data_IF_410362843527
#
_entry.id   IF_410362843527
#
_cell.length_a   1.000
_cell.length_b   1.000
_cell.length_c   1.000
_cell.angle_alpha   90.00
_cell.angle_beta   90.00
_cell.angle_gamma   90.00
#
_symmetry.space_group_name_H-M   'P 1'
#
loop_
_entity.id
_entity.type
_entity.pdbx_description
1 polymer ?
#
# COMPACT_ATOMS: atom_id res chain seq x y z
N UNK A 1 -24.55 4.19 32.10
CA UNK A 1 -22.85 4.93 31.15
C UNK A 1 -22.64 3.55 29.98
N UNK A 2 -23.17 3.72 28.87
CA UNK A 2 -23.05 3.30 27.43
C UNK A 2 -21.43 3.43 26.84
N UNK A 3 -20.93 2.52 26.98
CA UNK A 3 -19.37 2.05 26.23
C UNK A 3 -19.67 1.70 24.62
N UNK A 4 -20.34 2.45 24.08
CA UNK A 4 -19.63 2.47 22.56
C UNK A 4 -18.40 1.97 22.40
N UNK A 5 -18.42 0.45 22.37
CA UNK A 5 -17.20 0.36 21.88
C UNK A 5 -17.09 0.54 19.91
N UNK A 6 -16.38 1.78 19.43
CA UNK A 6 -16.37 1.85 18.50
C UNK A 6 -15.60 0.60 17.53
N UNK A 7 -16.20 -0.49 16.65
CA UNK A 7 -15.76 -1.40 15.98
C UNK A 7 -14.32 -0.57 14.93
N UNK A 8 -13.37 -0.29 15.20
CA UNK A 8 -12.81 0.17 14.29
C UNK A 8 -12.17 -0.50 13.31
N UNK A 9 -12.57 -2.04 13.02
CA UNK A 9 -12.78 -2.88 12.10
C UNK A 9 -12.95 -2.37 10.14
N UNK A 10 -11.70 -2.27 9.54
CA UNK A 10 -11.62 -2.08 7.92
C UNK A 10 -11.69 -3.19 7.68
N UNK A 11 -12.78 -3.79 6.26
CA UNK A 11 -12.91 -4.40 5.60
C UNK A 11 -12.35 -4.37 3.80
N UNK A 12 -11.61 -5.22 3.92
CA UNK A 12 -10.28 -5.48 2.77
C UNK A 12 -11.01 -6.18 1.88
N UNK A 13 -11.19 -6.07 0.82
CA UNK A 13 -10.78 -7.11 -0.53
C UNK A 13 -10.52 -7.16 -0.99
N UNK A 14 -9.47 -8.17 -1.49
CA UNK A 14 -7.93 -8.26 -2.25
C UNK A 14 -8.23 -9.42 -3.40
N UNK A 15 -8.24 -9.34 -4.35
CA UNK A 15 -7.97 -10.51 -5.86
C UNK A 15 -6.79 -10.81 -5.61
N UNK A 16 -7.12 -12.25 -5.53
CA UNK A 16 -5.40 -13.17 -5.35
C UNK A 16 -6.02 -14.45 -6.31
N UNK A 17 -4.70 -14.51 -6.98
CA UNK A 17 -4.67 -16.22 -7.96
C UNK A 17 -5.86 -17.44 -6.83
N UNK A 18 -6.07 -17.53 -7.80
CA UNK A 18 -6.76 -19.14 -7.53
C UNK A 18 -5.83 -20.07 -6.71
N UNK A 19 -4.61 -20.09 -7.11
CA UNK A 19 -4.10 -21.13 -6.46
C UNK A 19 -3.38 -20.70 -5.10
N UNK A 20 -3.06 -19.37 -4.67
CA UNK A 20 -3.01 -18.76 -3.27
C UNK A 20 -4.02 -19.28 -2.70
N UNK A 21 -5.54 -19.00 -2.87
CA UNK A 21 -6.40 -19.02 -2.52
C UNK A 21 -6.74 -20.38 -1.83
N UNK A 22 -5.91 -21.24 -3.13
CA UNK A 22 -6.35 -22.95 -2.51
C UNK A 22 -5.26 -23.32 -1.23
N UNK A 23 -4.29 -22.43 -1.34
CA UNK A 23 -2.89 -22.88 -0.36
C UNK A 23 -3.92 -22.15 1.22
N UNK A 24 -4.17 -21.31 0.81
CA UNK A 24 -4.98 -20.18 2.39
C UNK A 24 -6.03 -21.19 2.76
N UNK A 25 -7.25 -21.74 2.03
CA UNK A 25 -7.87 -23.11 1.86
C UNK A 25 -7.13 -24.17 3.14
N UNK A 26 -5.97 -24.44 2.37
CA UNK A 26 -5.70 -25.52 2.83
C UNK A 26 -4.81 -25.65 4.34
N UNK A 27 -4.27 -24.48 4.25
CA UNK A 27 -3.75 -23.66 5.36
C UNK A 27 -4.44 -23.79 6.67
N UNK A 28 -5.68 -23.24 6.53
CA UNK A 28 -7.07 -22.83 7.39
C UNK A 28 -7.45 -24.74 7.94
N UNK A 29 -7.32 -25.13 6.72
CA UNK A 29 -8.50 -26.92 7.18
C UNK A 29 -7.17 -27.36 8.05
N UNK A 30 -5.99 -27.00 8.02
CA UNK A 30 -4.56 -28.07 8.57
C UNK A 30 -4.47 -27.21 10.13
N UNK A 31 -5.33 -26.03 10.17
CA UNK A 31 -4.62 -25.69 11.33
C UNK A 31 -5.69 -25.31 12.29
N UNK A 32 -7.31 -24.99 11.67
CA UNK A 32 -8.54 -25.32 12.07
C UNK A 32 -8.55 -23.88 12.76
N UNK A 33 -7.99 -22.75 11.57
CA UNK A 33 -8.54 -21.17 11.69
C UNK A 33 -9.06 -20.80 9.83
N UNK A 34 -9.69 -19.81 10.41
CA UNK A 34 -10.42 -19.13 9.01
C UNK A 34 -9.10 -18.66 8.02
N UNK A 35 -9.19 -18.78 6.91
CA UNK A 35 -8.66 -18.15 5.49
C UNK A 35 -8.40 -16.31 6.12
N UNK A 36 -9.31 -15.85 6.55
CA UNK A 36 -8.90 -14.56 6.78
C UNK A 36 -8.19 -13.86 7.74
N UNK A 37 -7.93 -15.00 8.58
CA UNK A 37 -6.87 -14.81 9.95
C UNK A 37 -5.63 -15.15 9.08
N UNK A 38 -5.44 -15.90 8.13
CA UNK A 38 -3.98 -15.82 8.06
C UNK A 38 -3.39 -14.12 6.37
N UNK A 39 -4.83 -14.16 6.20
CA UNK A 39 -4.82 -12.75 5.45
C UNK A 39 -4.18 -11.53 5.84
N UNK A 40 -4.88 -11.64 7.47
CA UNK A 40 -4.92 -10.56 8.39
C UNK A 40 -3.38 -10.74 8.67
N UNK A 41 -3.27 -11.70 9.27
CA UNK A 41 -1.59 -11.90 9.41
C UNK A 41 -0.99 -11.18 8.73
N UNK A 42 -0.82 -12.11 7.62
CA UNK A 42 0.09 -11.82 6.20
C UNK A 42 0.55 -9.72 5.93
N UNK A 43 -0.86 -9.15 6.53
CA UNK A 43 -0.92 -8.00 6.06
C UNK A 43 -0.12 -7.35 7.83
N UNK A 44 -0.60 -7.68 8.56
CA UNK A 44 -0.02 -7.02 10.14
C UNK A 44 1.75 -7.98 10.19
N UNK A 45 2.16 -8.69 10.00
CA UNK A 45 3.48 -9.25 9.96
C UNK A 45 4.01 -8.65 8.45
N UNK A 46 3.89 -8.17 7.29
CA UNK A 46 4.16 -8.33 6.28
C UNK A 46 4.34 -6.74 5.96
N UNK A 47 4.00 -5.84 6.96
CA UNK A 47 3.68 -4.20 6.30
C UNK A 47 5.16 -4.29 6.61
N UNK A 48 5.61 -4.14 7.78
CA UNK A 48 7.27 -3.86 7.93
C UNK A 48 8.19 -4.19 7.08
N UNK A 49 8.33 -5.58 6.46
CA UNK A 49 8.93 -6.01 5.64
C UNK A 49 9.09 -5.41 4.07
N UNK A 50 7.29 -5.11 4.24
CA UNK A 50 7.16 -4.40 2.60
C UNK A 50 8.21 -3.00 2.60
N UNK A 51 7.30 -2.25 3.94
CA UNK A 51 8.23 -0.93 3.78
C UNK A 51 9.99 -0.87 3.97
N UNK A 52 10.30 -1.77 4.73
CA UNK A 52 12.02 -2.24 4.30
C UNK A 52 12.25 -2.37 2.90
N UNK A 53 11.57 -3.54 2.03
CA UNK A 53 11.94 -3.56 0.46
C UNK A 53 11.70 -2.46 -0.61
N UNK A 54 10.79 -1.43 0.09
CA UNK A 54 10.27 -0.93 -1.01
C UNK A 54 10.61 1.00 -0.55
N UNK A 55 11.35 1.19 0.82
CA UNK A 55 11.34 2.34 0.64
C UNK A 55 12.94 2.49 1.47
N UNK A 56 13.60 3.60 0.95
CA UNK A 56 14.57 4.04 0.95
C UNK A 56 14.96 4.29 2.67
N UNK A 57 16.15 3.79 3.28
CA UNK A 57 16.03 4.14 4.93
C UNK A 57 15.71 5.60 5.36
N UNK A 58 16.08 6.92 4.57
CA UNK A 58 15.64 7.90 5.02
C UNK A 58 14.22 8.01 4.79
N UNK A 59 13.16 6.94 4.05
CA UNK A 59 12.06 7.48 3.72
C UNK A 59 11.24 6.75 5.27
N UNK A 60 11.75 5.34 5.40
CA UNK A 60 11.21 4.46 6.18
C UNK A 60 11.03 5.01 7.18
N UNK A 61 11.51 5.55 8.09
CA UNK A 61 11.68 6.02 9.22
C UNK A 61 10.49 7.10 9.47
N UNK A 62 10.26 8.07 7.98
CA UNK A 62 9.41 8.77 8.35
C UNK A 62 7.62 8.28 8.31
N UNK A 63 7.65 7.29 7.37
CA UNK A 63 6.36 6.03 7.09
C UNK A 63 6.02 5.94 8.38
N UNK A 64 6.93 4.96 9.40
CA UNK A 64 6.62 4.46 10.94
C UNK A 64 6.43 5.88 11.82
N UNK A 65 6.78 6.91 11.73
CA UNK A 65 6.56 8.04 12.35
C UNK A 65 4.65 8.31 11.57
N UNK A 66 4.06 7.81 10.70
CA UNK A 66 2.74 8.22 10.32
C UNK A 66 2.87 9.38 9.54
N UNK A 67 4.06 9.64 8.89
CA UNK A 67 4.55 11.19 8.67
C UNK A 67 5.05 10.55 6.93
N UNK A 68 3.93 11.27 6.01
CA UNK A 68 4.35 11.25 4.63
C UNK A 68 5.25 11.96 4.34
N UNK A 69 6.72 11.23 3.51
CA UNK A 69 8.12 12.10 3.09
C UNK A 69 7.25 13.29 2.38
N UNK A 70 7.35 14.83 2.32
CA UNK A 70 7.20 15.38 1.66
C UNK A 70 7.37 14.97 0.26
N UNK A 71 6.50 14.38 -0.51
CA UNK A 71 6.63 14.18 -2.25
C UNK A 71 7.70 15.06 -2.24
N UNK A 72 8.38 14.91 -2.83
CA UNK A 72 9.93 15.57 -4.09
C UNK A 72 8.38 15.24 -5.00
N UNK A 73 8.01 16.41 -5.22
CA UNK A 73 7.93 17.22 -6.19
C UNK A 73 9.10 17.23 -7.03
N UNK A 74 9.37 16.18 -8.15
CA UNK A 74 9.80 16.10 -9.07
C UNK A 74 9.59 17.48 -9.67
N UNK A 75 10.29 18.43 -9.50
CA UNK A 75 10.29 19.70 -10.13
C UNK A 75 10.57 19.30 -11.24
N UNK A 76 11.48 17.57 -12.06
CA UNK A 76 10.84 18.12 -13.55
C UNK A 76 9.36 18.52 -13.97
N UNK A 77 9.87 19.72 -14.07
CA UNK A 77 9.43 20.48 -14.87
C UNK A 77 10.02 19.68 -16.29
N UNK A 78 9.47 18.43 -16.82
CA UNK A 78 9.95 18.48 -17.96
C UNK A 78 9.77 19.96 -18.93
N UNK A 79 11.13 20.46 -19.26
CA UNK A 79 10.80 21.96 -19.76
C UNK A 79 9.70 21.45 -21.06
N UNK A 80 8.68 22.20 -21.23
CA UNK A 80 7.32 21.44 -21.82
C UNK A 80 7.95 21.73 -23.41
N UNK A 81 8.18 19.75 -23.25
CA UNK A 81 9.00 19.66 -24.82
C UNK A 81 7.80 19.79 -26.24
N UNK A 82 7.15 20.95 -25.85
CA UNK A 82 5.47 21.48 -26.88
C UNK A 82 5.86 22.71 -26.86
N UNK A 83 6.61 23.75 -25.87
CA UNK A 83 6.64 25.15 -25.25
C UNK A 83 7.17 25.82 -27.09
N UNK A 84 7.90 24.85 -27.80
CA UNK A 84 8.58 25.65 -28.77
C UNK A 84 7.52 25.28 -30.11
N UNK A 85 6.63 24.83 -29.98
CA UNK A 85 6.11 24.01 -31.12
C UNK A 85 4.85 25.35 -31.54
N UNK A 86 4.40 26.49 -30.44
CA UNK A 86 3.19 26.87 -30.94
C UNK A 86 3.65 28.22 -31.10
N UNK A 87 5.39 28.64 -31.34
CA UNK A 87 5.59 30.21 -31.41
C UNK A 87 5.86 30.46 -32.49
N UNK A 88 6.16 29.54 -33.75
CA UNK A 88 6.12 30.02 -35.04
C UNK A 88 4.74 30.08 -36.01
N UNK A 89 3.25 30.05 -35.12
CA UNK A 89 2.33 30.33 -36.30
C UNK A 89 1.80 31.95 -35.45
N UNK A 90 2.77 32.94 -35.57
CA UNK A 90 2.46 34.44 -35.35
C UNK A 90 3.53 35.05 -36.26
N UNK A 91 3.22 35.46 -37.31
CA UNK A 91 3.92 36.28 -38.44
C UNK A 91 3.23 36.09 -39.81
#
# INVERSE_FOLDING_TARGET
MKRTAENKLKVVAVRVDPAIERRLRLLAEVTGRRQSFFLQQMIESGIGAMEEAWLPPAVLAQVRDGTLPPREQTDDAMPDLFSDIFAEQES
#
